data_IF_964545454210
#
_entry.id   IF_964545454210
#
_cell.length_a   1.000
_cell.length_b   1.000
_cell.length_c   1.000
_cell.angle_alpha   90.00
_cell.angle_beta   90.00
_cell.angle_gamma   90.00
#
_symmetry.space_group_name_H-M   'P 1'
#
loop_
_entity.id
_entity.type
_entity.pdbx_description
1 polymer ?
#
# COMPACT_ATOMS: atom_id res chain seq x y z
N UNK A 1 -17.71 -9.23 -11.02
CA UNK A 1 -18.10 -10.89 -11.11
C UNK A 1 -17.48 -11.52 -12.22
N UNK A 2 -18.66 -11.25 -13.29
CA UNK A 2 -17.56 -12.22 -14.86
C UNK A 2 -16.08 -11.68 -14.91
N UNK A 3 -15.92 -10.40 -14.50
CA UNK A 3 -14.66 -10.09 -15.01
C UNK A 3 -13.50 -11.00 -13.69
N UNK A 4 -13.94 -10.89 -12.44
CA UNK A 4 -13.28 -11.81 -11.95
C UNK A 4 -12.96 -13.13 -11.63
N UNK A 5 -14.60 -13.52 -12.65
CA UNK A 5 -13.91 -15.27 -12.34
C UNK A 5 -13.67 -15.91 -13.61
N UNK A 6 -13.11 -15.13 -14.63
CA UNK A 6 -11.86 -15.08 -15.88
C UNK A 6 -10.94 -14.73 -15.40
N UNK A 7 -9.97 -16.24 -15.65
CA UNK A 7 -8.27 -15.74 -15.37
C UNK A 7 -7.63 -15.24 -16.41
N UNK A 8 -8.58 -15.49 -17.74
CA UNK A 8 -7.62 -15.27 -18.75
C UNK A 8 -8.06 -13.29 -19.43
N UNK A 9 -9.30 -12.58 -18.72
CA UNK A 9 -9.38 -11.17 -18.57
C UNK A 9 -8.43 -10.86 -17.73
N UNK A 10 -8.04 -11.27 -16.86
CA UNK A 10 -7.44 -10.35 -15.78
C UNK A 10 -6.20 -10.54 -15.18
N UNK A 11 -5.58 -11.22 -15.98
CA UNK A 11 -3.83 -11.42 -15.54
C UNK A 11 -2.78 -11.23 -16.77
N UNK A 12 -2.08 -9.84 -16.42
CA UNK A 12 -2.11 -9.27 -15.26
C UNK A 12 -2.69 -8.06 -15.39
N UNK A 13 -3.74 -7.98 -16.56
CA UNK A 13 -4.57 -6.83 -16.68
C UNK A 13 -6.39 -6.25 -16.12
N UNK A 14 -7.00 -6.09 -16.63
CA UNK A 14 -8.51 -4.92 -16.54
C UNK A 14 -9.17 -5.32 -15.04
N UNK A 15 -8.92 -6.13 -14.83
CA UNK A 15 -9.51 -6.45 -13.57
C UNK A 15 -8.86 -5.86 -11.59
N UNK A 16 -7.56 -6.26 -11.93
CA UNK A 16 -6.74 -5.91 -11.16
C UNK A 16 -5.44 -4.95 -11.62
N UNK A 17 -5.42 -4.52 -12.48
CA UNK A 17 -4.83 -3.81 -13.34
C UNK A 17 -4.05 -4.47 -14.31
N UNK A 18 -3.52 -3.83 -15.16
CA UNK A 18 -2.00 -4.12 -15.97
C UNK A 18 -0.35 -4.13 -15.24
N UNK A 19 -1.01 -3.23 -14.40
CA UNK A 19 0.50 -3.47 -13.28
C UNK A 19 0.53 -4.00 -11.81
N UNK A 20 -0.04 -5.31 -11.81
CA UNK A 20 -0.46 -6.48 -10.99
C UNK A 20 1.20 -6.65 -10.59
N UNK A 21 2.00 -7.27 -11.88
CA UNK A 21 3.21 -7.48 -11.95
C UNK A 21 4.35 -6.83 -12.22
N UNK A 22 4.03 -5.71 -12.31
CA UNK A 22 5.13 -4.38 -11.95
C UNK A 22 6.19 -4.56 -11.14
N UNK A 23 7.46 -4.51 -11.05
CA UNK A 23 8.03 -3.90 -9.84
C UNK A 23 7.96 -2.50 -9.80
N UNK A 24 7.29 -1.51 -11.03
CA UNK A 24 7.36 -0.69 -10.72
C UNK A 24 5.94 0.18 -9.74
N UNK A 25 4.88 -0.57 -10.37
CA UNK A 25 3.91 -0.50 -9.35
C UNK A 25 3.48 -1.23 -8.08
N UNK A 26 4.12 -2.17 -7.96
CA UNK A 26 4.35 -3.15 -6.83
C UNK A 26 3.01 -3.40 -5.99
N UNK A 27 1.67 -3.83 -7.70
CA UNK A 27 0.67 -4.43 -7.35
C UNK A 27 1.24 -5.93 -7.52
N UNK A 28 0.65 -7.23 -6.52
CA UNK A 28 0.93 -8.24 -6.42
C UNK A 28 -0.12 -9.20 -6.25
N UNK A 29 -1.02 -8.81 -6.17
CA UNK A 29 -2.28 -9.52 -6.60
C UNK A 29 -2.23 -9.95 -7.63
N UNK A 30 -3.06 -11.73 -7.60
CA UNK A 30 -3.33 -12.31 -8.71
C UNK A 30 -4.53 -13.49 -8.12
N UNK A 31 -4.64 -13.64 -9.47
CA UNK A 31 -6.14 -14.87 -9.46
C UNK A 31 -5.08 -16.14 -8.91
N UNK A 32 -5.19 -16.71 -8.01
CA UNK A 32 -4.93 -18.23 -7.52
C UNK A 32 -6.05 -19.26 -8.05
N UNK A 33 -7.62 -19.38 -7.93
CA UNK A 33 -7.84 -19.98 -8.34
C UNK A 33 -9.45 -19.28 -9.27
N UNK A 34 -9.62 -19.16 -10.71
CA UNK A 34 -10.62 -18.87 -10.99
C UNK A 34 -12.24 -18.85 -10.77
N UNK A 35 -12.89 -17.82 -10.62
CA UNK A 35 -14.08 -18.23 -10.09
C UNK A 35 -15.23 -18.74 -11.12
N UNK A 36 -15.77 -19.86 -10.72
CA UNK A 36 -16.89 -20.28 -11.87
C UNK A 36 -18.01 -19.80 -11.63
N UNK A 37 -18.83 -19.43 -10.75
CA UNK A 37 -20.24 -19.10 -10.32
C UNK A 37 -20.20 -18.12 -9.50
N UNK A 38 -21.51 -18.09 -9.17
CA UNK A 38 -21.69 -17.29 -7.89
C UNK A 38 -21.33 -18.21 -6.25
N UNK A 39 -21.44 -19.41 -6.58
CA UNK A 39 -21.16 -19.89 -5.48
C UNK A 39 -19.53 -20.42 -5.37
N UNK A 40 -19.13 -20.27 -6.27
CA UNK A 40 -17.83 -21.13 -6.39
C UNK A 40 -16.78 -19.81 -6.87
N UNK A 41 -16.23 -18.77 -6.19
CA UNK A 41 -15.80 -17.54 -5.89
C UNK A 41 -14.23 -17.46 -6.54
N UNK A 42 -13.82 -16.62 -7.18
CA UNK A 42 -12.58 -16.20 -7.22
C UNK A 42 -11.51 -16.28 -6.39
N UNK A 43 -10.72 -16.97 -6.09
CA UNK A 43 -9.61 -16.94 -4.80
C UNK A 43 -8.30 -16.15 -5.44
N UNK A 44 -8.10 -15.03 -4.46
CA UNK A 44 -6.56 -14.11 -4.74
C UNK A 44 -5.54 -14.79 -3.58
N UNK A 45 -4.40 -14.52 -4.28
CA UNK A 45 -3.22 -14.56 -3.79
C UNK A 45 -2.37 -13.45 -4.39
N UNK A 46 -0.62 -13.39 -3.30
CA UNK A 46 -0.20 -12.36 -3.39
C UNK A 46 0.90 -13.37 -4.66
N UNK A 47 1.31 -12.53 -5.32
CA UNK A 47 2.74 -13.00 -6.54
C UNK A 47 3.66 -11.70 -6.70
N UNK A 48 3.71 -11.60 -5.82
CA UNK A 48 4.57 -9.79 -6.45
C UNK A 48 6.06 -10.15 -7.37
N UNK A 49 6.06 -11.63 -6.65
CA UNK A 49 7.07 -11.56 -7.93
C UNK A 49 6.97 -12.96 -9.12
N UNK A 50 5.80 -12.65 -9.57
CA UNK A 50 5.19 -12.98 -10.76
C UNK A 50 5.81 -14.03 -11.20
N UNK A 51 6.42 -14.96 -10.47
CA UNK A 51 6.21 -16.53 -10.36
C UNK A 51 5.56 -17.57 -10.68
N UNK A 52 4.38 -17.57 -10.43
CA UNK A 52 3.27 -17.93 -9.84
C UNK A 52 3.02 -19.08 -9.32
N UNK A 53 4.18 -19.27 -8.13
CA UNK A 53 4.43 -19.99 -7.10
C UNK A 53 3.71 -19.17 -5.61
N UNK A 54 2.67 -19.37 -4.96
CA UNK A 54 2.12 -18.68 -4.10
C UNK A 54 2.44 -18.98 -2.62
N UNK A 55 2.36 -18.15 -2.13
CA UNK A 55 2.55 -18.44 -0.43
C UNK A 55 3.89 -18.23 0.08
N UNK A 56 4.66 -17.67 -1.21
CA UNK A 56 6.40 -17.93 -0.32
C UNK A 56 6.30 -15.84 0.39
N UNK A 57 7.65 -16.59 1.52
CA UNK A 57 8.02 -15.29 1.67
C UNK A 57 7.92 -13.60 1.04
N UNK A 58 8.15 -13.81 -0.34
CA UNK A 58 8.84 -12.72 -1.16
C UNK A 58 7.38 -12.26 -2.14
N UNK A 59 6.30 -13.01 -1.71
CA UNK A 59 5.16 -12.36 -2.69
C UNK A 59 4.44 -11.25 -2.37
N UNK A 60 4.85 -10.19 -1.45
CA UNK A 60 4.32 -9.42 -0.97
C UNK A 60 2.91 -9.09 -0.01
N UNK A 61 3.00 -9.80 0.92
CA UNK A 61 1.78 -10.22 1.60
C UNK A 61 1.79 -8.95 2.66
N UNK A 62 3.36 -8.41 2.60
CA UNK A 62 3.33 -7.65 3.85
C UNK A 62 3.18 -5.81 3.22
N UNK A 63 3.05 -5.76 1.87
CA UNK A 63 3.07 -4.46 1.08
C UNK A 63 1.73 -4.41 1.05
N UNK A 64 1.55 -3.22 1.22
CA UNK A 64 -0.22 -2.50 0.90
C UNK A 64 -0.64 -2.45 -0.09
N UNK A 65 -2.00 -2.99 0.01
CA UNK A 65 -3.06 -2.89 -1.60
C UNK A 65 -2.82 -1.22 -2.25
N UNK A 66 -2.67 -1.66 -3.18
CA UNK A 66 -2.91 -0.30 -4.17
C UNK A 66 -3.55 -0.39 -5.34
N UNK A 67 -4.08 0.52 -6.65
CA UNK A 67 -4.71 0.64 -7.59
C UNK A 67 -6.53 0.09 -6.92
N UNK A 68 -6.84 0.85 -6.19
CA UNK A 68 -8.21 0.26 -5.48
C UNK A 68 -8.95 1.69 -5.86
N UNK A 69 -10.25 1.64 -6.46
CA UNK A 69 -11.00 2.32 -6.70
C UNK A 69 -11.33 3.04 -5.30
N UNK A 70 -12.09 4.20 -5.69
CA UNK A 70 -13.25 4.71 -4.41
C UNK A 70 -14.49 3.42 -3.89
N UNK A 71 -15.24 2.90 -5.07
CA UNK A 71 -16.14 1.79 -4.68
C UNK A 71 -15.66 0.79 -4.43
N UNK A 72 -14.06 0.08 -4.25
CA UNK A 72 -13.58 -1.19 -4.08
C UNK A 72 -12.86 -0.49 -2.23
N UNK A 73 -12.87 0.76 -2.36
CA UNK A 73 -12.84 1.32 -0.69
C UNK A 73 -14.00 0.57 0.00
N UNK A 74 -14.74 1.64 -0.55
CA UNK A 74 -16.10 1.62 0.09
C UNK A 74 -16.97 0.23 0.66
N UNK A 75 -16.90 -0.63 -0.56
CA UNK A 75 -17.23 -1.79 -0.24
C UNK A 75 -16.87 -2.68 0.77
N UNK A 76 -15.40 -2.48 0.45
CA UNK A 76 -14.71 -3.52 1.86
C UNK A 76 -14.88 -2.58 3.40
N UNK A 77 -14.99 -1.58 3.20
CA UNK A 77 -15.48 -0.69 4.49
C UNK A 77 -16.93 -0.92 4.97
N UNK A 78 -17.83 -0.97 4.18
CA UNK A 78 -18.92 -1.88 4.60
C UNK A 78 -18.85 -2.69 4.91
N UNK A 79 -18.68 -4.06 4.32
CA UNK A 79 -18.14 -5.20 4.32
C UNK A 79 -17.69 -5.40 5.71
N UNK A 80 -16.54 -4.33 6.24
CA UNK A 80 -15.56 -4.71 7.54
C UNK A 80 -16.18 -4.19 8.64
N UNK A 81 -18.02 -3.10 8.51
CA UNK A 81 -18.07 -2.43 9.30
C UNK A 81 -17.71 -0.91 9.99
N UNK A 82 -17.17 -0.58 8.75
CA UNK A 82 -16.03 0.28 8.99
C UNK A 82 -16.52 1.80 8.46
N UNK A 83 -16.21 2.74 8.19
CA UNK A 83 -16.51 4.33 7.55
C UNK A 83 -15.36 4.71 6.72
N UNK A 84 -15.17 5.44 5.73
CA UNK A 84 -14.19 6.82 5.47
C UNK A 84 -13.96 7.45 6.70
N UNK A 85 -12.94 7.61 6.75
CA UNK A 85 -12.25 8.69 7.86
C UNK A 85 -12.76 10.13 7.07
N UNK A 86 -12.93 10.82 8.21
CA UNK A 86 -13.15 12.64 7.84
C UNK A 86 -11.73 13.51 8.12
N UNK A 87 -12.03 14.35 7.07
CA UNK A 87 -10.96 15.14 7.19
C UNK A 87 -10.21 15.69 8.79
N UNK A 88 -11.38 15.92 9.18
CA UNK A 88 -10.80 16.15 10.95
C UNK A 88 -10.23 15.04 11.75
N UNK A 89 -10.67 14.08 10.97
CA UNK A 89 -10.18 12.34 11.69
C UNK A 89 -8.80 12.68 11.02
N UNK A 90 -8.29 12.78 10.04
CA UNK A 90 -7.25 12.89 9.45
C UNK A 90 -6.57 13.89 9.90
N UNK A 91 -6.71 14.97 9.98
CA UNK A 91 -6.12 15.95 10.58
C UNK A 91 -5.56 15.54 11.95
N UNK A 92 -6.68 15.53 12.83
CA UNK A 92 -6.62 14.75 13.79
C UNK A 92 -5.70 13.73 14.33
N UNK A 93 -5.40 12.79 13.38
CA UNK A 93 -4.54 11.64 13.60
C UNK A 93 -2.75 12.39 13.06
N UNK A 94 -2.88 12.80 12.09
CA UNK A 94 -1.55 13.64 11.73
C UNK A 94 -0.86 14.25 12.45
N UNK A 95 -1.77 15.18 13.43
CA UNK A 95 -1.08 16.50 14.14
C UNK A 95 -1.46 15.86 15.47
N UNK A 96 -2.70 15.48 16.02
CA UNK A 96 -2.30 15.39 17.49
C UNK A 96 -2.76 16.56 18.25
N UNK A 97 -2.89 16.92 19.47
CA UNK A 97 -3.06 18.55 19.72
C UNK A 97 -2.51 19.10 19.67
N UNK A 98 -1.24 19.44 18.63
CA UNK A 98 -0.44 19.83 18.37
C UNK A 98 -1.10 21.41 17.49
N UNK A 99 -0.14 22.82 17.66
CA UNK A 99 -0.39 23.82 16.54
C UNK A 99 -0.55 23.24 15.24
N UNK A 100 -1.05 23.92 14.06
CA UNK A 100 -1.04 23.80 12.79
C UNK A 100 1.11 24.37 12.52
N UNK A 101 1.34 23.86 11.75
CA UNK A 101 2.79 24.33 11.35
C UNK A 101 2.67 24.26 9.11
N UNK A 102 2.82 25.81 9.23
CA UNK A 102 2.96 25.62 7.40
C UNK A 102 3.61 24.74 6.99
N UNK A 103 2.90 24.48 5.93
CA UNK A 103 3.86 22.90 4.84
C UNK A 103 4.22 22.16 5.74
N UNK A 104 3.94 21.44 7.08
CA UNK A 104 4.01 20.47 7.59
C UNK A 104 3.33 19.35 7.05
N UNK A 105 4.06 18.09 7.06
CA UNK A 105 3.71 16.77 6.54
C UNK A 105 2.74 15.89 7.76
N UNK A 106 2.22 14.76 7.59
CA UNK A 106 1.51 14.37 8.59
C UNK A 106 2.35 13.94 9.51
N UNK A 107 3.73 13.81 9.46
CA UNK A 107 4.82 13.62 10.49
C UNK A 107 5.59 15.20 11.09
N UNK A 108 4.75 16.02 11.29
CA UNK A 108 5.13 17.44 12.11
C UNK A 108 5.96 18.16 11.39
N UNK A 109 6.20 17.93 10.04
CA UNK A 109 7.53 18.76 9.54
C UNK A 109 7.43 19.34 8.30
N UNK A 110 8.35 19.32 7.20
CA UNK A 110 7.74 20.14 6.04
C UNK A 110 8.92 19.50 5.44
N UNK A 111 10.25 18.91 6.04
CA UNK A 111 10.99 17.84 5.22
C UNK A 111 10.71 16.48 5.11
N UNK A 112 11.05 16.75 3.81
CA UNK A 112 10.97 15.22 2.57
C UNK A 112 11.92 14.49 2.11
N UNK A 113 12.14 13.51 2.29
CA UNK A 113 12.87 12.71 2.37
C UNK A 113 12.34 11.25 1.66
N UNK A 114 12.45 11.23 0.18
CA UNK A 114 12.21 9.80 -0.93
C UNK A 114 13.22 8.83 -0.56
N UNK A 115 13.09 7.64 -0.69
CA UNK A 115 13.67 6.40 -0.15
C UNK A 115 14.67 6.15 -2.27
N UNK A 116 15.98 5.81 -2.08
CA UNK A 116 16.72 5.70 -3.14
C UNK A 116 16.49 4.10 -3.25
N UNK A 117 16.64 3.69 -2.52
CA UNK A 117 16.37 1.52 -2.96
C UNK A 117 15.93 1.18 -1.96
N UNK A 118 15.27 -0.27 -2.35
CA UNK A 118 14.25 -1.17 -1.28
C UNK A 118 15.21 -2.31 -1.60
N UNK A 119 14.89 -2.40 -0.40
CA UNK A 119 15.61 -3.98 0.12
C UNK A 119 14.97 -5.02 1.37
N UNK A 120 15.19 -6.37 0.31
CA UNK A 120 14.68 -7.42 0.68
C UNK A 120 12.96 -7.07 0.02
N UNK A 121 12.90 -6.96 -0.70
CA UNK A 121 11.41 -6.52 -1.67
C UNK A 121 10.73 -7.73 -1.59
N UNK A 122 9.41 -7.24 -1.11
CA UNK A 122 7.81 -8.02 -1.05
C UNK A 122 8.08 -9.15 0.47
N UNK A 123 9.26 -9.06 1.19
CA UNK A 123 8.91 -10.00 2.44
C UNK A 123 8.87 -8.95 3.57
N UNK A 124 8.57 -9.48 5.04
CA UNK A 124 8.03 -9.23 5.97
C UNK A 124 9.28 -8.01 6.75
N UNK A 125 11.02 -8.33 6.01
CA UNK A 125 12.11 -7.25 6.77
C UNK A 125 12.63 -6.18 5.63
N UNK A 126 11.51 -6.17 4.30
CA UNK A 126 11.59 -4.89 3.75
C UNK A 126 12.00 -3.64 4.33
N UNK A 127 12.80 -3.03 3.49
CA UNK A 127 12.97 -1.83 3.98
C UNK A 127 13.41 -0.75 3.07
N UNK A 128 13.23 0.40 2.82
CA UNK A 128 13.96 1.04 2.45
C UNK A 128 15.32 1.97 2.67
N UNK A 129 16.19 2.39 1.74
CA UNK A 129 16.76 3.47 2.20
C UNK A 129 17.76 4.21 1.31
N UNK A 130 18.70 5.16 1.58
CA UNK A 130 18.97 5.60 3.34
C UNK A 130 17.97 6.51 3.65
N UNK A 131 17.40 6.19 5.04
CA UNK A 131 16.69 7.29 6.04
C UNK A 131 15.60 8.06 5.40
N UNK A 132 14.74 7.44 4.34
CA UNK A 132 13.67 7.80 3.87
C UNK A 132 12.40 8.41 5.05
N UNK A 133 11.31 9.28 4.56
CA UNK A 133 10.13 9.46 5.59
C UNK A 133 8.86 9.77 4.55
N UNK A 134 9.14 9.78 3.42
CA UNK A 134 7.99 9.15 2.66
C UNK A 134 8.31 8.22 1.36
N UNK A 135 7.26 7.32 0.45
CA UNK A 135 7.32 6.59 0.05
C UNK A 135 6.86 7.32 -1.41
N UNK A 136 8.61 8.34 -1.92
CA UNK A 136 8.47 8.71 -3.42
C UNK A 136 9.57 8.22 -3.71
N UNK A 137 9.63 7.53 -4.94
CA UNK A 137 11.10 7.37 -5.71
C UNK A 137 10.51 8.03 -7.30
N UNK A 138 11.70 7.96 -7.68
CA UNK A 138 11.60 8.02 -9.15
C UNK A 138 11.43 7.09 -10.10
N UNK A 139 12.16 5.71 -10.05
CA UNK A 139 11.94 4.76 -10.67
C UNK A 139 10.71 3.40 -9.93
N UNK A 140 10.80 3.85 -8.24
CA UNK A 140 9.32 2.74 -8.41
C UNK A 140 8.43 3.69 -7.76
N UNK A 141 7.24 3.22 -8.68
CA UNK A 141 5.80 4.41 -8.18
C UNK A 141 5.20 3.29 -7.63
N UNK A 142 5.26 2.33 -6.87
CA UNK A 142 4.09 1.57 -5.88
C UNK A 142 4.49 1.56 -4.52
N UNK A 143 3.63 1.00 -3.93
CA UNK A 143 3.74 1.04 -2.30
C UNK A 143 4.86 0.22 -1.95
N UNK A 144 5.47 0.67 -0.79
CA UNK A 144 6.38 -0.53 0.18
C UNK A 144 5.77 -1.14 1.02
N UNK A 145 6.25 -1.64 1.91
CA UNK A 145 5.95 -2.28 3.46
C UNK A 145 5.66 -1.24 4.03
N UNK A 146 4.72 -1.35 4.95
CA UNK A 146 4.16 -0.44 5.84
C UNK A 146 5.02 -0.37 7.29
N UNK A 147 5.89 0.83 7.44
CA UNK A 147 6.54 0.85 8.76
C UNK A 147 8.21 0.56 7.79
N UNK A 148 8.10 0.45 6.75
CA UNK A 148 9.84 0.32 5.72
C UNK A 148 10.45 1.15 6.28
N UNK A 149 10.26 2.07 6.90
CA UNK A 149 11.02 3.86 7.31
C UNK A 149 11.52 3.55 8.82
N UNK A 150 10.63 2.59 9.80
CA UNK A 150 10.70 2.54 11.34
C UNK A 150 12.27 1.84 11.59
N UNK A 151 12.63 2.03 12.44
CA UNK A 151 13.51 1.30 13.17
C UNK A 151 13.76 1.84 14.62
N UNK A 152 14.52 0.57 15.64
CA UNK A 152 14.21 1.06 16.82
C UNK A 152 14.56 2.44 17.15
N UNK A 153 15.20 3.21 16.43
CA UNK A 153 15.75 4.87 17.01
C UNK A 153 15.17 5.57 16.20
N UNK A 154 13.79 4.86 15.11
CA UNK A 154 13.05 6.47 14.65
C UNK A 154 12.64 7.13 15.64
N UNK A 155 12.61 8.28 15.04
CA UNK A 155 12.19 9.59 15.47
C UNK A 155 9.85 9.82 14.73
N UNK A 156 9.33 10.25 14.69
CA UNK A 156 8.34 10.58 14.46
C UNK A 156 8.72 11.23 12.79
N UNK A 157 9.32 12.06 12.69
CA UNK A 157 9.97 12.70 11.53
C UNK A 157 10.82 11.78 10.62
N UNK A 158 11.57 10.78 10.73
CA UNK A 158 12.33 9.91 10.34
C UNK A 158 11.76 8.91 10.23
N UNK A 159 10.76 8.35 10.69
CA UNK A 159 9.86 7.56 10.56
C UNK A 159 8.37 7.44 9.46
N UNK A 160 8.52 9.00 8.99
CA UNK A 160 6.93 9.16 8.52
C UNK A 160 6.06 9.27 8.88
N UNK A 161 5.72 9.05 10.30
CA UNK A 161 4.77 8.67 11.62
C UNK A 161 4.09 9.47 11.66
N UNK A 162 2.62 9.83 11.66
CA UNK A 162 1.75 10.79 12.23
C UNK A 162 1.91 11.01 13.89
N UNK A 163 1.26 11.90 14.45
CA UNK A 163 1.60 11.81 15.99
C UNK A 163 1.18 10.39 16.87
N UNK A 164 0.21 10.45 16.42
CA UNK A 164 -0.17 8.59 16.63
C UNK A 164 0.60 7.42 16.54
N UNK A 165 1.58 7.34 15.74
CA UNK A 165 2.34 6.61 15.24
C UNK A 165 1.88 5.73 14.54
N UNK A 166 1.02 6.34 13.21
CA UNK A 166 0.27 5.81 11.85
C UNK A 166 1.58 6.39 11.00
N UNK A 167 2.23 4.89 10.34
CA UNK A 167 2.93 4.89 9.30
C UNK A 167 2.22 4.75 7.75
N UNK A 168 3.17 5.88 6.97
CA UNK A 168 2.75 6.43 5.21
C UNK A 168 1.01 6.31 5.34
N UNK A 169 0.74 7.72 5.86
CA UNK A 169 -0.16 8.53 5.89
C UNK A 169 0.47 9.43 5.03
N UNK A 170 1.34 9.23 4.19
CA UNK A 170 1.51 10.40 3.14
C UNK A 170 2.23 9.58 2.22
N UNK A 171 2.21 9.75 1.12
CA UNK A 171 2.95 8.84 -0.29
C UNK A 171 2.59 9.25 -1.23
N UNK A 172 3.34 8.97 -2.56
CA UNK A 172 2.87 9.27 -3.88
C UNK A 172 2.43 8.75 -4.77
N UNK A 173 1.22 7.35 -4.06
CA UNK A 173 -0.34 6.95 -4.80
C UNK A 173 -1.03 7.92 -4.05
N UNK A 174 -1.74 8.29 -5.08
CA UNK A 174 -3.05 9.54 -5.30
C UNK A 174 -3.70 8.30 -4.32
N UNK A 175 -3.76 9.02 -2.89
CA UNK A 175 -5.18 9.03 -1.87
C UNK A 175 -6.55 9.34 -2.65
N UNK A 176 -7.07 8.69 -3.24
CA UNK A 176 -8.36 8.85 -4.11
C UNK A 176 -9.32 9.47 -3.16
#
# INVERSE_FOLDING_TARGET
>A
YTQQASRTMNIPSSAIGTAAYSNTFRNGIDVLTPGLSATTPAVYACNLNANAIYGETSDGQWIACNFLSYADIAAYLDWSGLRPMTELEFEKSCRGDLPPLLGEYAWGSSYLIGYASIFNSGTSSEWCGPLPNVATNSSVLGVVRVGSFATASSSRVSAGATYYGIAMAVGRIAEC
#
